data_IF_329265819857
#
_entry.id   IF_329265819857
#
_cell.length_a   1.000
_cell.length_b   1.000
_cell.length_c   1.000
_cell.angle_alpha   90.00
_cell.angle_beta   90.00
_cell.angle_gamma   90.00
#
_symmetry.space_group_name_H-M   'P 1'
#
loop_
_entity.id
_entity.type
_entity.pdbx_description
1 polymer ?
#
# COMPACT_ATOMS: atom_id res chain seq x y z
N UNK A 1 4.05 26.29 38.86
CA UNK A 1 4.79 25.03 38.44
C UNK A 1 5.79 25.77 39.43
N UNK A 2 6.33 24.74 40.46
CA UNK A 2 7.41 24.81 41.28
C UNK A 2 8.62 24.73 40.16
N UNK A 3 9.83 25.56 40.40
CA UNK A 3 10.67 24.88 39.18
C UNK A 3 11.36 23.87 39.97
N UNK A 4 12.19 23.36 39.06
CA UNK A 4 12.57 22.04 39.17
C UNK A 4 14.04 22.41 40.42
N UNK A 5 14.60 23.42 40.09
CA UNK A 5 15.70 23.78 40.70
C UNK A 5 15.15 24.25 42.38
N UNK A 6 13.56 25.16 42.12
CA UNK A 6 12.98 24.89 43.67
C UNK A 6 12.81 23.92 44.28
N UNK A 7 12.78 23.24 43.75
CA UNK A 7 12.02 21.44 44.52
C UNK A 7 13.69 20.59 44.77
N UNK A 8 14.47 20.79 43.91
CA UNK A 8 15.94 20.26 44.28
C UNK A 8 16.42 20.57 45.56
N UNK A 9 16.16 22.39 45.61
CA UNK A 9 17.10 22.84 46.99
C UNK A 9 16.20 23.00 48.26
N UNK A 10 14.56 22.87 48.12
CA UNK A 10 13.88 21.67 48.72
C UNK A 10 14.24 20.85 49.65
N UNK A 11 14.19 19.79 48.90
CA UNK A 11 14.71 18.62 49.37
C UNK A 11 15.83 18.42 50.20
N UNK A 12 17.18 19.34 49.55
CA UNK A 12 18.12 19.74 50.15
C UNK A 12 18.21 20.33 51.95
N UNK A 13 17.06 20.90 51.44
CA UNK A 13 16.73 22.26 53.08
C UNK A 13 16.18 20.74 54.27
N UNK A 14 15.74 19.73 53.33
CA UNK A 14 14.89 18.94 54.08
C UNK A 14 15.44 17.92 54.58
N UNK A 15 16.87 17.65 53.67
CA UNK A 15 17.85 16.66 53.92
C UNK A 15 18.34 17.07 54.96
N UNK A 16 19.04 18.55 55.45
CA UNK A 16 19.80 18.89 55.96
C UNK A 16 18.73 18.87 57.38
N UNK A 17 17.41 18.97 57.92
CA UNK A 17 16.55 19.34 59.04
C UNK A 17 16.35 18.17 59.38
N UNK A 18 16.26 16.58 58.63
CA UNK A 18 16.42 15.65 59.01
C UNK A 18 17.52 15.35 59.76
N UNK A 19 19.13 15.57 59.44
CA UNK A 19 19.89 15.39 59.52
C UNK A 19 20.07 16.33 60.82
N UNK A 20 20.09 16.83 61.19
CA UNK A 20 19.90 18.06 62.47
C UNK A 20 19.06 17.53 63.49
N UNK A 21 17.47 17.14 63.18
CA UNK A 21 17.23 16.47 64.30
C UNK A 21 17.34 14.91 64.38
N UNK A 22 17.74 14.22 63.53
CA UNK A 22 18.35 13.21 64.14
C UNK A 22 19.58 13.38 65.41
N UNK A 23 20.23 13.99 64.95
CA UNK A 23 21.65 14.27 65.71
C UNK A 23 20.83 14.43 66.81
N UNK A 24 20.26 15.61 67.18
CA UNK A 24 19.02 15.87 68.48
C UNK A 24 18.75 14.68 68.99
N UNK A 25 17.81 14.11 68.34
CA UNK A 25 17.67 12.42 69.51
C UNK A 25 18.66 11.56 69.12
N UNK A 26 19.24 11.67 69.21
CA UNK A 26 20.28 10.63 69.50
C UNK A 26 20.76 10.82 71.06
N UNK A 27 20.95 12.11 71.45
CA UNK A 27 21.00 12.35 73.55
C UNK A 27 19.73 12.15 74.39
N UNK A 28 19.94 11.58 75.29
CA UNK A 28 19.81 11.24 76.44
C UNK A 28 18.66 11.85 76.97
N UNK A 29 17.82 12.18 77.09
CA UNK A 29 16.62 13.04 77.67
C UNK A 29 17.32 14.02 78.80
N UNK A 30 17.82 13.20 79.62
CA UNK A 30 18.34 13.75 81.15
C UNK A 30 19.67 14.40 80.49
N UNK A 31 20.45 14.35 79.24
CA UNK A 31 21.92 15.05 78.68
C UNK A 31 21.12 16.81 78.53
N UNK A 32 19.74 16.60 77.91
CA UNK A 32 19.45 18.10 77.25
C UNK A 32 18.94 18.91 78.85
N UNK A 33 19.85 19.64 79.01
CA UNK A 33 19.17 20.32 79.88
C UNK A 33 17.55 21.58 79.76
N UNK A 34 16.59 20.73 79.98
CA UNK A 34 14.81 21.37 79.72
C UNK A 34 14.44 20.76 78.69
N UNK A 35 14.92 19.24 78.57
CA UNK A 35 14.27 18.54 77.22
C UNK A 35 12.40 18.62 77.46
N UNK A 36 11.85 19.04 78.62
CA UNK A 36 11.12 18.60 78.53
C UNK A 36 10.11 20.36 78.69
N UNK A 37 9.61 20.64 77.75
CA UNK A 37 9.10 21.74 77.25
C UNK A 37 7.57 21.81 77.89
N UNK A 38 7.44 22.53 78.92
CA UNK A 38 6.06 22.90 79.50
C UNK A 38 5.04 23.51 78.58
N UNK A 39 4.32 23.18 77.89
CA UNK A 39 3.80 23.75 77.31
C UNK A 39 1.86 23.90 77.64
N UNK A 40 1.72 25.17 78.84
CA UNK A 40 0.41 25.35 79.17
C UNK A 40 -0.70 25.96 78.51
N UNK A 41 -1.56 25.44 78.15
CA UNK A 41 -2.98 25.97 77.50
C UNK A 41 -4.32 25.96 78.39
N UNK A 42 -4.97 26.93 78.37
CA UNK A 42 -6.34 26.89 78.72
C UNK A 42 -7.39 27.32 77.69
N UNK A 43 -8.19 26.53 77.99
CA UNK A 43 -9.35 25.95 77.05
C UNK A 43 -10.72 26.17 77.60
N UNK A 44 -11.60 26.76 77.75
CA UNK A 44 -12.73 26.78 78.35
C UNK A 44 -12.61 26.44 80.30
N UNK A 45 -11.61 27.33 80.79
CA UNK A 45 -11.36 27.73 81.82
C UNK A 45 -10.54 26.07 81.75
N UNK A 46 -10.41 25.27 81.49
CA UNK A 46 -9.46 24.06 81.81
C UNK A 46 -7.98 23.72 81.02
N UNK A 47 -7.21 23.40 82.24
CA UNK A 47 -6.43 23.08 81.51
C UNK A 47 -6.06 22.24 80.58
N UNK A 48 -5.57 22.06 79.38
CA UNK A 48 -4.99 21.10 78.63
C UNK A 48 -3.65 21.81 78.01
N UNK A 49 -2.76 21.95 79.08
CA UNK A 49 -1.81 21.93 78.45
C UNK A 49 -0.70 20.45 78.91
N UNK A 50 0.48 20.34 78.39
CA UNK A 50 1.17 18.91 78.24
C UNK A 50 2.38 19.31 78.43
N UNK A 51 3.74 18.12 78.60
CA UNK A 51 4.98 18.52 78.43
C UNK A 51 5.27 17.84 76.96
N UNK A 52 6.58 18.53 76.22
CA UNK A 52 6.61 18.03 75.15
C UNK A 52 8.47 17.81 75.10
N UNK A 53 9.07 16.70 75.11
CA UNK A 53 10.41 15.78 75.00
C UNK A 53 11.07 16.75 73.58
N UNK A 54 12.16 17.48 73.63
CA UNK A 54 12.70 18.01 72.60
C UNK A 54 13.21 16.64 71.72
N UNK A 55 13.81 15.63 72.41
CA UNK A 55 14.44 14.51 72.12
C UNK A 55 13.52 13.69 71.51
N UNK A 56 12.63 13.68 71.61
CA UNK A 56 11.49 12.60 71.10
C UNK A 56 10.38 13.30 70.21
N UNK A 57 10.33 14.84 70.17
CA UNK A 57 9.94 15.39 69.12
C UNK A 57 10.59 15.49 68.17
N UNK A 58 11.91 15.80 68.12
CA UNK A 58 13.22 16.03 66.94
C UNK A 58 12.90 13.81 66.34
N UNK A 59 13.40 13.51 66.90
CA UNK A 59 13.55 11.59 66.69
C UNK A 59 12.18 11.54 65.50
N UNK A 60 10.80 11.80 66.28
CA UNK A 60 9.35 11.75 65.19
C UNK A 60 9.33 12.61 64.11
N UNK A 61 9.93 14.16 64.27
CA UNK A 61 9.93 14.72 63.03
C UNK A 61 10.73 14.63 61.66
N UNK A 62 11.99 13.86 62.62
CA UNK A 62 13.05 13.86 61.72
C UNK A 62 12.36 12.29 60.88
N UNK A 63 11.98 11.45 61.34
CA UNK A 63 11.42 9.88 60.96
C UNK A 63 10.40 10.03 59.73
N UNK A 64 8.89 11.22 60.16
CA UNK A 64 8.52 11.62 59.42
C UNK A 64 8.56 12.46 57.92
N UNK A 65 9.66 13.43 58.17
CA UNK A 65 10.35 14.09 57.20
C UNK A 65 11.20 13.39 56.19
N UNK A 66 11.95 12.99 57.15
CA UNK A 66 12.75 11.46 56.03
C UNK A 66 11.99 10.50 55.32
N UNK A 67 10.82 10.08 55.83
CA UNK A 67 9.82 9.08 55.09
C UNK A 67 9.11 10.12 54.01
N UNK A 68 8.82 11.12 53.79
CA UNK A 68 8.03 11.54 52.95
C UNK A 68 9.76 12.40 51.59
N UNK A 69 10.81 12.69 52.29
CA UNK A 69 11.78 12.94 51.09
C UNK A 69 11.84 11.79 50.59
N UNK A 70 11.71 10.23 51.15
CA UNK A 70 12.22 9.17 50.32
C UNK A 70 11.08 8.76 49.66
N UNK A 71 9.85 8.89 50.25
CA UNK A 71 8.66 8.99 49.17
C UNK A 71 8.73 9.94 47.78
N UNK A 72 9.16 11.24 47.67
CA UNK A 72 9.49 11.71 47.26
C UNK A 72 10.18 11.81 45.75
N UNK A 73 11.30 11.06 46.41
CA UNK A 73 12.51 10.85 45.48
C UNK A 73 11.71 9.80 44.73
N UNK A 74 11.46 8.85 45.15
CA UNK A 74 11.12 7.69 44.36
C UNK A 74 9.83 7.99 43.13
N UNK A 75 8.71 9.33 44.28
CA UNK A 75 7.52 9.54 42.90
C UNK A 75 8.78 10.49 41.71
N UNK A 76 9.58 11.07 41.86
CA UNK A 76 10.19 11.70 40.75
C UNK A 76 11.29 10.85 39.95
N UNK A 77 11.89 9.89 40.48
CA UNK A 77 12.08 8.68 39.46
C UNK A 77 11.16 8.31 38.74
N UNK A 78 9.91 7.39 39.24
CA UNK A 78 8.74 7.09 38.61
C UNK A 78 8.53 8.23 37.41
N UNK A 79 8.17 9.33 37.50
CA UNK A 79 7.84 10.22 37.05
C UNK A 79 8.72 10.35 35.75
N UNK A 80 10.42 10.89 36.20
CA UNK A 80 11.36 10.72 35.18
C UNK A 80 11.36 9.42 33.74
N UNK A 81 10.92 8.40 34.75
CA UNK A 81 11.16 7.10 33.82
C UNK A 81 9.61 6.83 33.12
N UNK A 82 8.28 7.46 33.32
CA UNK A 82 7.46 7.61 32.50
C UNK A 82 7.74 8.63 31.71
N UNK A 83 8.42 9.72 31.65
CA UNK A 83 8.59 10.72 30.58
C UNK A 83 9.13 10.57 29.31
N UNK A 84 10.73 9.57 29.93
CA UNK A 84 10.76 8.40 28.52
C UNK A 84 10.28 7.63 28.07
N UNK A 85 9.27 6.99 28.83
CA UNK A 85 8.61 5.81 27.94
C UNK A 85 7.70 6.68 27.47
N UNK A 86 7.15 7.80 27.68
CA UNK A 86 6.19 8.72 26.74
C UNK A 86 6.86 8.81 25.60
N UNK A 87 7.91 9.69 25.31
CA UNK A 87 9.16 9.65 24.73
C UNK A 87 9.70 8.50 23.45
N UNK A 88 9.91 7.62 24.32
CA UNK A 88 9.99 6.46 23.44
C UNK A 88 8.16 5.89 22.59
N UNK A 89 7.46 6.17 22.63
CA UNK A 89 5.90 5.54 22.87
C UNK A 89 5.55 6.31 21.32
N UNK A 90 5.78 8.10 21.61
CA UNK A 90 5.50 8.96 20.65
C UNK A 90 7.02 8.75 19.24
N UNK A 91 8.19 8.50 19.68
CA UNK A 91 8.85 7.82 18.61
C UNK A 91 8.23 6.71 17.55
N UNK A 92 7.33 5.48 18.44
CA UNK A 92 7.21 4.21 17.51
C UNK A 92 6.13 4.62 16.95
N UNK A 93 4.97 6.00 17.58
CA UNK A 93 3.89 6.33 16.95
C UNK A 93 3.97 6.82 15.65
N UNK A 94 5.48 8.20 15.46
CA UNK A 94 5.49 8.19 14.34
C UNK A 94 6.53 7.54 13.02
N UNK A 95 6.87 6.20 13.63
CA UNK A 95 7.20 5.27 12.93
C UNK A 95 5.95 4.96 12.03
N UNK A 96 4.79 4.50 12.85
CA UNK A 96 3.93 3.97 12.48
C UNK A 96 3.12 4.33 11.29
N UNK A 97 3.37 5.67 12.00
CA UNK A 97 2.03 6.48 11.19
C UNK A 97 3.40 6.89 9.93
N UNK A 98 4.50 7.23 9.32
CA UNK A 98 5.29 6.78 8.17
C UNK A 98 4.85 5.31 7.59
N UNK A 99 4.67 4.70 8.05
CA UNK A 99 4.76 3.14 7.52
C UNK A 99 3.23 2.85 7.05
N UNK A 100 2.67 3.56 7.84
CA UNK A 100 1.07 3.60 7.41
C UNK A 100 0.93 4.57 6.26
N UNK A 101 1.07 5.90 5.63
CA UNK A 101 1.33 6.74 5.41
C UNK A 101 1.49 5.71 3.49
N UNK A 102 3.08 5.35 3.78
CA UNK A 102 4.33 4.51 2.68
C UNK A 102 3.20 3.20 2.29
N UNK A 103 2.83 2.71 3.28
CA UNK A 103 1.50 1.66 2.82
C UNK A 103 0.37 1.88 2.05
N UNK A 104 -0.53 3.03 2.44
CA UNK A 104 -1.82 3.62 1.43
C UNK A 104 -1.21 4.25 -0.14
N UNK A 105 -0.14 4.61 0.40
CA UNK A 105 0.54 4.82 -1.43
C UNK A 105 1.11 3.85 -2.26
N UNK A 106 1.42 2.86 -1.35
CA UNK A 106 1.04 1.54 -2.15
C UNK A 106 0.21 0.63 -2.61
N UNK A 107 -0.83 0.43 -1.46
CA UNK A 107 -2.10 0.20 -2.25
C UNK A 107 -2.82 0.96 -3.14
N UNK A 108 -2.81 2.33 -3.45
CA UNK A 108 -3.34 3.24 -4.50
C UNK A 108 -2.59 2.78 -5.81
N UNK A 109 -1.45 2.63 -5.98
CA UNK A 109 -0.71 2.50 -6.89
C UNK A 109 -0.65 1.24 -7.29
N UNK A 110 -0.98 0.25 -6.33
CA UNK A 110 -1.47 -1.30 -6.71
C UNK A 110 -3.12 -1.08 -7.53
N UNK A 111 -3.31 -0.32 -6.55
CA UNK A 111 -5.05 -0.09 -7.17
C UNK A 111 -5.15 0.50 -8.48
N UNK A 112 -4.40 1.13 -9.23
CA UNK A 112 -4.56 2.00 -10.41
C UNK A 112 -3.90 1.08 -11.22
N UNK A 113 -2.83 -0.11 -11.08
CA UNK A 113 -2.49 -0.80 -12.09
C UNK A 113 -3.84 -2.05 -12.39
N UNK A 114 -4.25 -2.50 -11.23
CA UNK A 114 -5.00 -3.77 -11.53
C UNK A 114 -6.27 -2.80 -12.46
N UNK A 115 -6.54 -1.51 -11.93
CA UNK A 115 -7.66 -1.07 -12.80
C UNK A 115 -7.19 -1.21 -14.67
N UNK A 116 -6.09 -0.29 -14.67
CA UNK A 116 -5.21 -0.04 -16.09
C UNK A 116 -5.20 -1.38 -16.59
N UNK A 117 -5.06 -2.65 -16.03
CA UNK A 117 -5.22 -4.17 -16.26
C UNK A 117 -6.29 -4.85 -16.97
N UNK A 118 -7.40 -4.54 -16.28
CA UNK A 118 -8.30 -4.90 -15.94
C UNK A 118 -9.05 -4.34 -17.71
N UNK A 119 -8.77 -2.75 -17.82
CA UNK A 119 -9.33 -1.97 -18.65
C UNK A 119 -8.66 -2.68 -20.05
N UNK A 120 -7.62 -2.53 -20.04
CA UNK A 120 -6.63 -3.31 -21.34
C UNK A 120 -7.23 -4.98 -21.72
N UNK A 121 -7.30 -5.50 -20.57
CA UNK A 121 -8.10 -6.65 -21.08
C UNK A 121 -9.49 -7.15 -21.35
N UNK A 122 -10.25 -5.87 -21.04
CA UNK A 122 -11.46 -5.69 -21.51
C UNK A 122 -11.45 -5.08 -23.21
N UNK A 123 -10.52 -4.32 -23.29
CA UNK A 123 -10.46 -4.24 -25.02
C UNK A 123 -9.70 -5.43 -25.81
N UNK A 124 -8.78 -6.26 -25.25
CA UNK A 124 -8.52 -7.22 -25.83
C UNK A 124 -9.64 -8.59 -25.93
N UNK A 125 -10.39 -8.45 -24.69
CA UNK A 125 -11.70 -9.35 -24.93
C UNK A 125 -12.56 -8.80 -26.63
N UNK A 126 -13.10 -7.26 -25.92
CA UNK A 126 -13.55 -7.11 -27.32
C UNK A 126 -13.14 -7.16 -28.83
N UNK A 127 -11.97 -6.85 -28.95
CA UNK A 127 -11.37 -7.22 -29.77
C UNK A 127 -11.02 -8.67 -30.71
N UNK A 128 -10.95 -9.35 -29.49
CA UNK A 128 -11.38 -11.28 -29.46
C UNK A 128 -12.75 -12.10 -30.04
N UNK A 129 -13.60 -10.68 -29.12
CA UNK A 129 -14.97 -11.39 -30.19
C UNK A 129 -15.39 -10.95 -31.17
N UNK A 130 -15.05 -9.85 -31.93
CA UNK A 130 -14.92 -8.93 -32.67
C UNK A 130 -14.59 -10.09 -34.16
N UNK A 131 -13.09 -10.58 -33.40
CA UNK A 131 -12.38 -11.51 -34.29
C UNK A 131 -13.36 -12.52 -34.88
N UNK A 132 -13.46 -13.39 -33.65
CA UNK A 132 -14.91 -14.06 -33.36
C UNK A 132 -16.13 -14.27 -34.45
N UNK A 133 -16.65 -13.54 -34.15
CA UNK A 133 -17.83 -13.25 -35.63
C UNK A 133 -17.59 -13.33 -36.72
N UNK A 134 -16.35 -12.33 -36.93
CA UNK A 134 -16.11 -12.41 -38.22
C UNK A 134 -15.91 -13.96 -38.83
N UNK A 135 -14.93 -14.58 -37.99
CA UNK A 135 -14.68 -15.65 -38.79
C UNK A 135 -15.82 -16.71 -38.55
N UNK A 136 -16.97 -16.15 -37.49
CA UNK A 136 -17.83 -17.04 -37.86
C UNK A 136 -18.92 -17.03 -38.83
N UNK A 137 -18.83 -15.46 -39.38
CA UNK A 137 -19.62 -15.19 -40.22
C UNK A 137 -18.28 -15.53 -42.00
N UNK A 138 -17.70 -15.99 -42.08
CA UNK A 138 -16.47 -16.21 -43.13
C UNK A 138 -16.96 -17.72 -43.16
N UNK A 139 -16.72 -18.68 -42.59
CA UNK A 139 -17.02 -20.02 -42.31
C UNK A 139 -18.06 -20.58 -43.04
N UNK A 140 -19.32 -20.03 -43.71
CA UNK A 140 -20.16 -20.48 -43.73
C UNK A 140 -19.85 -19.95 -45.33
N UNK A 141 -19.51 -19.38 -45.89
CA UNK A 141 -18.95 -19.06 -47.10
C UNK A 141 -18.16 -20.35 -47.96
N UNK A 142 -19.13 -21.26 -48.16
CA UNK A 142 -18.48 -22.38 -49.19
C UNK A 142 -18.66 -22.03 -50.57
N UNK A 143 -17.40 -21.72 -50.83
CA UNK A 143 -17.40 -20.98 -52.46
C UNK A 143 -17.49 -22.61 -52.91
N UNK A 144 -19.08 -22.18 -53.85
CA UNK A 144 -19.08 -23.43 -54.60
C UNK A 144 -18.76 -22.85 -56.25
N UNK A 145 -17.55 -23.89 -56.50
CA UNK A 145 -17.22 -23.52 -58.09
C UNK A 145 -17.89 -24.09 -58.72
N UNK A 146 -18.77 -23.94 -59.95
CA UNK A 146 -19.58 -24.60 -60.71
C UNK A 146 -18.29 -24.98 -61.80
N UNK A 147 -17.47 -25.88 -61.61
CA UNK A 147 -17.22 -26.87 -62.55
C UNK A 147 -17.19 -26.92 -63.99
N UNK A 148 -17.59 -27.10 -64.81
CA UNK A 148 -18.46 -26.99 -66.40
C UNK A 148 -17.96 -28.35 -66.01
N UNK A 149 -18.57 -29.70 -66.52
CA UNK A 149 -18.88 -31.05 -66.79
C UNK A 149 -17.49 -30.83 -68.03
N UNK A 150 -16.47 -31.69 -67.64
CA UNK A 150 -15.06 -32.14 -68.51
C UNK A 150 -15.66 -32.61 -70.10
N UNK A 151 -17.07 -33.57 -69.94
CA UNK A 151 -16.97 -34.09 -71.38
C UNK A 151 -18.07 -33.25 -72.06
N UNK A 152 -18.77 -32.09 -71.83
CA UNK A 152 -18.98 -30.81 -72.20
C UNK A 152 -18.16 -30.09 -73.15
N UNK A 153 -17.10 -29.67 -71.83
CA UNK A 153 -15.65 -28.82 -72.94
C UNK A 153 -15.47 -29.78 -73.82
N UNK A 154 -14.92 -30.88 -73.58
CA UNK A 154 -14.50 -31.78 -74.51
C UNK A 154 -15.40 -32.39 -75.69
N UNK A 155 -16.71 -31.74 -75.47
CA UNK A 155 -17.21 -31.99 -76.93
C UNK A 155 -17.20 -30.76 -77.36
N UNK A 156 -17.32 -29.38 -77.09
CA UNK A 156 -17.04 -28.37 -77.56
C UNK A 156 -15.47 -28.15 -77.88
N UNK A 157 -14.80 -28.61 -77.68
CA UNK A 157 -13.34 -28.39 -78.05
C UNK A 157 -13.05 -29.76 -79.26
N UNK A 158 -14.07 -30.46 -79.59
CA UNK A 158 -14.06 -31.57 -80.70
C UNK A 158 -14.58 -31.01 -81.81
N UNK A 159 -15.89 -30.36 -81.27
CA UNK A 159 -16.72 -29.74 -82.94
C UNK A 159 -15.68 -28.05 -83.18
N UNK A 160 -15.08 -27.48 -82.32
CA UNK A 160 -14.62 -26.41 -82.87
C UNK A 160 -13.56 -27.31 -83.30
N UNK A 161 -12.47 -28.19 -83.33
CA UNK A 161 -11.77 -28.70 -83.85
C UNK A 161 -11.81 -29.63 -85.20
N UNK A 162 -13.31 -29.88 -85.25
CA UNK A 162 -13.87 -30.84 -86.47
C UNK A 162 -14.28 -29.24 -87.11
N UNK A 163 -14.92 -28.43 -87.10
CA UNK A 163 -15.22 -27.32 -87.93
C UNK A 163 -14.20 -27.07 -88.82
N UNK A 164 -12.94 -26.41 -87.36
CA UNK A 164 -11.54 -26.16 -88.53
C UNK A 164 -11.08 -26.87 -89.16
N UNK A 165 -11.28 -28.05 -89.17
CA UNK A 165 -10.52 -29.49 -90.50
C UNK A 165 -11.35 -29.26 -91.48
N UNK A 166 -12.67 -29.35 -91.23
CA UNK A 166 -13.36 -29.29 -92.56
C UNK A 166 -13.15 -27.48 -93.18
N UNK A 167 -13.34 -26.64 -92.55
CA UNK A 167 -13.07 -25.26 -93.09
C UNK A 167 -11.42 -25.50 -94.01
N UNK A 168 -10.32 -25.91 -93.38
CA UNK A 168 -9.16 -25.71 -94.24
C UNK A 168 -8.99 -26.79 -94.93
N UNK A 169 -10.25 -28.08 -95.17
CA UNK A 169 -9.70 -29.11 -96.17
C UNK A 169 -10.65 -28.29 -97.96
N UNK A 170 -11.96 -27.57 -97.10
CA UNK A 170 -12.94 -26.90 -98.06
C UNK A 170 -11.78 -25.79 -98.42
N UNK A 171 -11.13 -25.19 -97.72
CA UNK A 171 -10.44 -23.74 -98.44
C UNK A 171 -9.42 -24.14 -99.56
N UNK A 172 -8.48 -25.73 -98.78
CA UNK A 172 -7.55 -26.36 -100.02
C UNK A 172 -8.12 -27.07 -101.24
N UNK A 173 -9.58 -27.35 -101.47
CA UNK A 173 -10.18 -27.59 -102.67
C UNK A 173 -10.54 -26.83 -103.26
N UNK A 174 -10.93 -25.32 -102.86
CA UNK A 174 -11.12 -24.10 -103.51
C UNK A 174 -10.05 -23.70 -104.09
N UNK A 175 -9.00 -23.69 -103.28
CA UNK A 175 -7.21 -23.17 -104.04
C UNK A 175 -6.88 -24.11 -104.37
N UNK A 176 -6.94 -25.76 -104.57
CA UNK A 176 -7.34 -26.45 -106.14
C UNK A 176 -8.15 -26.30 -107.39
N UNK A 177 -8.71 -26.24 -107.03
CA UNK A 177 -9.73 -25.74 -108.22
C UNK A 177 -9.25 -24.02 -108.66
N UNK A 178 -9.00 -23.37 -108.25
CA UNK A 178 -8.77 -21.80 -108.47
C UNK A 178 -7.26 -21.98 -109.13
N UNK A 179 -6.34 -22.62 -108.61
CA UNK A 179 -5.44 -23.25 -109.52
C UNK A 179 -5.32 -23.75 -110.77
N UNK A 180 -6.64 -24.71 -110.66
CA UNK A 180 -6.30 -25.86 -112.56
C UNK A 180 -7.87 -24.69 -113.02
N UNK A 181 -8.21 -23.67 -112.39
CA UNK A 181 -8.77 -23.07 -113.57
C UNK A 181 -7.58 -21.64 -114.18
N UNK A 182 -6.96 -21.06 -113.39
CA UNK A 182 -5.74 -20.83 -113.84
C UNK A 182 -5.14 -20.78 -114.61
N UNK A 183 -4.71 -21.96 -114.54
CA UNK A 183 -3.52 -22.72 -115.23
C UNK A 183 -4.42 -23.56 -116.71
N UNK A 184 -5.28 -23.44 -116.94
CA UNK A 184 -6.57 -23.00 -117.52
C UNK A 184 -7.14 -22.03 -118.74
N UNK A 185 -6.41 -21.26 -118.37
CA UNK A 185 -6.05 -19.80 -118.91
C UNK A 185 -7.53 -18.79 -118.34
N UNK A 186 -8.67 -19.25 -117.22
CA UNK A 186 -9.72 -18.71 -117.11
C UNK A 186 -9.12 -17.77 -115.86
N UNK A 187 -9.43 -16.00 -116.02
CA UNK A 187 -9.75 -15.24 -115.21
C UNK A 187 -10.61 -15.54 -113.87
N UNK A 188 -10.04 -15.67 -112.55
CA UNK A 188 -10.74 -16.04 -111.50
C UNK A 188 -10.59 -14.86 -110.79
N UNK A 189 -11.76 -14.13 -109.82
CA UNK A 189 -11.85 -13.17 -109.23
C UNK A 189 -12.16 -13.52 -107.57
N UNK A 190 -11.87 -13.26 -106.78
CA UNK A 190 -12.18 -13.23 -105.55
C UNK A 190 -13.31 -12.76 -104.97
N UNK A 191 -14.43 -13.10 -104.07
CA UNK A 191 -15.09 -12.44 -103.89
C UNK A 191 -15.06 -12.49 -102.23
#
# INVERSE_FOLDING_TARGET
>A
MTDITELALLVSKAKASVFTLEYISQFEPADIDSDDVDLRFEVDGRDTGTNVSIVDECGQAAKVIGTLVEALEKAQRANAAQDDHINQQQDRIDQLEKGHQEAAKQINSWRRMAKQNIAEREKDIAELDAARQRIAELEPRTVTVKLTDINEYLAEVHDKTLNRAFRLLAEGVRAGDVAAMRAAGIKVEAE
#
